data_IF_720970437324
#
_entry.id   IF_720970437324
#
_cell.length_a   1.000
_cell.length_b   1.000
_cell.length_c   1.000
_cell.angle_alpha   90.00
_cell.angle_beta   90.00
_cell.angle_gamma   90.00
#
_symmetry.space_group_name_H-M   'P 1'
#
loop_
_entity.id
_entity.type
_entity.pdbx_description
1 polymer ?
#
# COMPACT_ATOMS: atom_id res chain seq x y z
N UNK A 1 -2.97 18.68 11.51
CA UNK A 1 -3.65 18.62 12.38
C UNK A 1 -2.84 18.25 13.84
N UNK A 2 -3.51 19.34 14.88
CA UNK A 2 -2.32 19.61 15.99
C UNK A 2 -2.51 18.02 17.22
N UNK A 3 -3.56 18.04 16.81
CA UNK A 3 -4.15 16.66 17.92
C UNK A 3 -3.42 15.60 18.15
N UNK A 4 -3.09 14.64 16.31
CA UNK A 4 -2.19 13.67 15.96
C UNK A 4 -1.09 13.50 16.02
N UNK A 5 -0.26 15.16 16.26
CA UNK A 5 0.99 15.23 16.47
C UNK A 5 1.15 14.81 17.85
N UNK A 6 0.35 15.69 18.84
CA UNK A 6 0.41 15.21 19.96
C UNK A 6 0.80 13.97 20.46
N UNK A 7 -0.55 13.05 20.04
CA UNK A 7 -0.61 11.84 20.25
C UNK A 7 0.37 10.90 19.71
N UNK A 8 1.23 11.57 19.00
CA UNK A 8 2.35 10.35 17.69
C UNK A 8 3.44 11.20 18.26
N UNK A 9 3.83 12.03 19.11
CA UNK A 9 5.11 12.96 19.93
C UNK A 9 4.81 11.85 21.08
N UNK A 10 4.08 11.63 21.73
CA UNK A 10 3.70 11.02 23.46
C UNK A 10 4.25 9.50 22.96
N UNK A 11 3.96 8.96 22.14
CA UNK A 11 4.07 7.31 21.51
C UNK A 11 5.29 7.43 21.09
N UNK A 12 5.93 8.45 20.29
CA UNK A 12 7.97 8.19 19.90
C UNK A 12 8.51 8.53 21.26
N UNK A 13 7.88 9.45 21.64
CA UNK A 13 9.28 9.24 23.42
C UNK A 13 8.74 8.01 24.42
N UNK A 14 7.74 7.59 24.64
CA UNK A 14 7.92 6.45 25.53
C UNK A 14 8.72 5.38 23.88
N UNK A 15 7.97 5.09 22.85
CA UNK A 15 9.40 4.05 22.60
C UNK A 15 11.03 4.54 22.70
N UNK A 16 11.20 5.82 22.62
CA UNK A 16 12.71 6.12 22.48
C UNK A 16 13.50 5.59 24.08
N UNK A 17 12.23 5.84 24.56
CA UNK A 17 12.66 5.48 26.34
C UNK A 17 12.97 4.07 26.91
N UNK A 18 11.78 3.09 25.99
CA UNK A 18 12.05 1.66 25.85
C UNK A 18 13.04 1.29 25.15
N UNK A 19 13.82 1.72 23.98
CA UNK A 19 14.65 1.37 23.36
C UNK A 19 16.16 1.69 24.00
N UNK A 20 16.35 2.94 24.59
CA UNK A 20 17.59 4.15 25.49
C UNK A 20 17.33 3.18 26.62
N UNK A 21 16.56 2.51 27.32
CA UNK A 21 16.88 1.46 28.39
C UNK A 21 16.87 -0.18 27.87
N UNK A 22 16.76 -0.15 27.02
CA UNK A 22 17.28 -1.83 26.56
C UNK A 22 18.81 -1.81 25.89
N UNK A 23 19.16 -0.52 25.68
CA UNK A 23 20.71 0.09 24.83
C UNK A 23 21.52 -0.50 26.49
N UNK A 24 21.08 0.61 27.09
CA UNK A 24 22.01 0.97 28.64
C UNK A 24 21.70 -0.50 29.81
N UNK A 25 21.22 -1.49 29.11
CA UNK A 25 21.04 -2.80 29.98
C UNK A 25 22.51 -3.71 29.57
N UNK A 26 23.21 -4.26 30.80
CA UNK A 26 24.75 -5.15 30.98
C UNK A 26 24.46 -6.21 29.77
N UNK A 27 25.14 -6.31 29.20
CA UNK A 27 25.27 -7.69 27.93
C UNK A 27 25.27 -8.84 28.97
N UNK A 28 23.72 -9.73 29.47
CA UNK A 28 23.81 -10.63 29.60
C UNK A 28 24.67 -11.59 29.09
N UNK A 29 25.11 -12.45 28.97
CA UNK A 29 25.79 -13.39 28.34
C UNK A 29 25.62 -14.52 27.15
N UNK A 30 24.17 -14.72 27.06
CA UNK A 30 23.01 -15.30 26.93
C UNK A 30 21.52 -15.00 26.15
N UNK A 31 21.66 -14.84 25.01
CA UNK A 31 20.16 -14.89 23.92
C UNK A 31 18.81 -14.22 24.26
N UNK A 32 18.75 -13.73 25.46
CA UNK A 32 17.46 -13.52 26.06
C UNK A 32 16.84 -11.47 26.10
N UNK A 33 18.01 -11.14 25.41
CA UNK A 33 17.79 -9.61 25.38
C UNK A 33 16.86 -9.63 24.22
N UNK A 34 16.87 -10.26 23.15
CA UNK A 34 15.94 -9.79 22.11
C UNK A 34 15.06 -9.95 22.21
N UNK A 35 14.21 -11.39 22.63
CA UNK A 35 12.70 -11.66 23.40
C UNK A 35 12.00 -10.97 24.06
N UNK A 36 13.14 -10.11 24.92
CA UNK A 36 12.50 -9.07 26.25
C UNK A 36 12.24 -8.18 25.39
N UNK A 37 12.78 -7.35 24.97
CA UNK A 37 13.16 -6.42 24.13
C UNK A 37 11.48 -6.21 23.26
N UNK A 38 11.48 -7.42 22.22
CA UNK A 38 10.33 -7.85 21.44
C UNK A 38 8.72 -8.09 21.79
N UNK A 39 8.53 -8.59 23.69
CA UNK A 39 8.00 -8.19 24.19
C UNK A 39 7.95 -6.59 25.18
N UNK A 40 8.57 -5.99 25.54
CA UNK A 40 8.41 -4.86 25.43
C UNK A 40 7.63 -3.59 24.74
N UNK A 41 8.44 -4.16 23.58
CA UNK A 41 7.72 -2.91 22.30
C UNK A 41 6.34 -3.47 22.16
N UNK A 42 5.86 -4.78 22.03
CA UNK A 42 4.74 -5.56 21.85
C UNK A 42 3.09 -4.70 21.87
N UNK A 43 2.25 -4.18 21.05
CA UNK A 43 1.29 -3.57 21.41
C UNK A 43 0.69 -4.53 22.72
N UNK A 44 -0.27 -3.95 23.62
CA UNK A 44 -0.75 -4.42 24.67
C UNK A 44 -2.11 -4.75 24.22
N UNK A 45 -2.51 -3.57 23.12
CA UNK A 45 -3.99 -3.88 22.32
C UNK A 45 -3.46 -3.34 20.99
N UNK A 46 -4.82 -3.56 20.16
CA UNK A 46 -4.60 -2.80 18.65
C UNK A 46 -4.30 -1.58 18.44
N UNK A 47 -3.42 -0.87 18.16
CA UNK A 47 -3.85 0.52 17.89
C UNK A 47 -4.66 1.10 17.50
N UNK A 48 -5.53 2.13 18.09
CA UNK A 48 -6.20 2.93 17.32
C UNK A 48 -6.30 3.84 16.27
N UNK A 49 -5.61 3.88 15.98
CA UNK A 49 -5.33 4.66 14.56
C UNK A 49 -5.07 3.64 13.33
N UNK A 50 -4.60 2.62 13.56
CA UNK A 50 -4.17 1.78 12.46
C UNK A 50 -5.75 0.73 12.29
N UNK A 51 -6.35 0.33 13.97
CA UNK A 51 -7.78 0.28 13.66
C UNK A 51 -8.69 0.88 13.18
N UNK A 52 -8.65 2.17 12.82
CA UNK A 52 -9.70 3.15 11.79
C UNK A 52 -9.24 3.11 10.48
N UNK A 53 -8.09 2.89 10.44
CA UNK A 53 -7.28 2.82 8.98
C UNK A 53 -8.13 1.51 8.60
N UNK A 54 -8.13 0.55 9.11
CA UNK A 54 -8.45 -0.85 8.64
C UNK A 54 -9.47 -0.55 8.18
N UNK A 55 -10.85 0.02 9.12
CA UNK A 55 -12.28 0.00 9.25
C UNK A 55 -12.43 0.90 7.88
N UNK A 56 -11.86 2.23 7.69
CA UNK A 56 -11.89 2.87 6.44
C UNK A 56 -11.85 2.22 5.08
N UNK A 57 -10.59 1.35 5.10
CA UNK A 57 -10.49 0.86 3.92
C UNK A 57 -11.61 -0.54 3.88
N UNK A 58 -11.83 -0.67 4.49
CA UNK A 58 -13.42 -2.12 4.86
C UNK A 58 -14.61 -1.21 3.90
N UNK A 59 -14.94 0.10 4.57
CA UNK A 59 -16.12 1.22 4.64
C UNK A 59 -16.15 1.28 2.98
N UNK A 60 -14.55 1.90 2.38
CA UNK A 60 -14.68 2.12 1.40
C UNK A 60 -14.28 1.18 0.34
N UNK A 61 -14.23 -0.08 0.64
CA UNK A 61 -14.65 -1.18 -0.35
C UNK A 61 -16.01 -1.41 -0.69
N UNK A 62 -16.60 -1.44 0.35
CA UNK A 62 -17.37 -2.08 0.51
C UNK A 62 -18.58 -0.82 0.21
N UNK A 63 -18.29 0.84 -0.24
CA UNK A 63 -18.78 1.51 -1.16
C UNK A 63 -18.78 1.12 -2.65
N UNK A 64 -17.39 0.91 -2.66
CA UNK A 64 -16.68 0.34 -4.60
C UNK A 64 -17.87 -0.94 -5.01
N UNK A 65 -17.72 -1.44 -4.18
CA UNK A 65 -18.69 -2.86 -4.30
C UNK A 65 -20.05 -2.67 -4.41
N UNK A 66 -20.49 -1.56 -3.79
CA UNK A 66 -22.20 -1.05 -4.34
C UNK A 66 -22.21 -0.34 -5.50
N UNK A 67 -21.28 0.14 -6.11
CA UNK A 67 -21.59 1.22 -7.23
C UNK A 67 -20.43 0.40 -8.67
N UNK A 68 -20.29 -0.92 -8.32
CA UNK A 68 -19.86 -1.77 -9.96
C UNK A 68 -20.58 -1.62 -11.09
N UNK A 69 -21.68 -1.88 -11.17
CA UNK A 69 -22.58 -0.89 -12.41
C UNK A 69 -22.47 0.57 -13.09
N UNK A 70 -22.17 1.41 -12.21
CA UNK A 70 -22.18 2.63 -12.66
C UNK A 70 -20.86 2.72 -13.41
N UNK A 71 -20.97 3.52 -14.73
CA UNK A 71 -19.73 3.56 -15.54
C UNK A 71 -18.79 4.87 -15.21
N UNK A 72 -19.29 5.43 -14.33
CA UNK A 72 -18.47 6.88 -14.05
C UNK A 72 -17.53 6.07 -13.31
N UNK A 73 -17.70 5.23 -12.11
CA UNK A 73 -17.29 4.37 -11.24
C UNK A 73 -16.20 3.56 -11.83
N UNK A 74 -15.97 3.00 -12.81
CA UNK A 74 -15.72 1.78 -13.79
C UNK A 74 -14.23 2.80 -14.66
N UNK A 75 -14.73 4.47 -15.26
CA UNK A 75 -14.04 4.87 -15.66
C UNK A 75 -12.85 5.44 -14.80
N UNK A 76 -13.22 5.80 -13.45
CA UNK A 76 -12.50 6.30 -12.16
C UNK A 76 -11.78 4.86 -11.49
N UNK A 77 -11.88 3.62 -11.57
CA UNK A 77 -10.87 2.83 -10.89
C UNK A 77 -10.12 2.37 -12.59
N UNK A 78 -10.26 2.74 -13.59
CA UNK A 78 -9.25 2.65 -14.76
C UNK A 78 -8.41 3.43 -14.97
N UNK A 79 -8.87 4.84 -14.39
CA UNK A 79 -7.94 5.69 -14.56
C UNK A 79 -7.08 6.31 -13.48
N UNK A 80 -7.34 5.59 -12.15
CA UNK A 80 -6.30 5.41 -10.63
C UNK A 80 -5.58 4.12 -10.61
N UNK A 81 -5.59 3.19 -11.85
CA UNK A 81 -4.82 2.25 -12.32
C UNK A 81 -5.10 0.97 -11.51
N UNK A 82 -6.55 0.62 -10.70
CA UNK A 82 -6.94 0.21 -10.18
C UNK A 82 -6.93 0.26 -8.90
N UNK A 83 -6.81 -0.98 -7.79
CA UNK A 83 -6.40 -0.79 -6.67
C UNK A 83 -5.09 -1.99 -6.89
N UNK A 84 -3.99 -1.79 -5.51
CA UNK A 84 -2.99 -2.22 -4.98
C UNK A 84 -3.58 -3.37 -4.39
N UNK A 85 -2.60 -4.70 -4.87
CA UNK A 85 -2.72 -5.57 -4.52
C UNK A 85 -3.82 -5.91 -3.06
N UNK A 86 -3.13 -5.79 -2.27
CA UNK A 86 -3.06 -5.56 -0.51
C UNK A 86 -4.48 -5.28 -0.71
N UNK A 87 -5.33 -4.01 -1.33
CA UNK A 87 -6.42 -3.25 -1.23
C UNK A 87 -7.27 -4.24 -2.20
N UNK A 88 -7.17 -4.66 -3.31
CA UNK A 88 -8.49 -5.50 -4.04
C UNK A 88 -8.13 -6.96 -3.30
N UNK A 89 -7.17 -7.29 -2.29
CA UNK A 89 -7.55 -8.68 -1.79
C UNK A 89 -8.60 -7.96 -0.51
N UNK A 90 -8.36 -7.19 -0.09
CA UNK A 90 -9.11 -6.66 0.92
C UNK A 90 -11.10 -6.61 0.55
N UNK A 91 -11.02 -6.18 -0.50
CA UNK A 91 -12.35 -5.57 -1.23
C UNK A 91 -12.99 -6.81 -1.56
N UNK A 92 -12.37 -7.89 -2.42
CA UNK A 92 -12.83 -9.35 -2.76
C UNK A 92 -12.95 -10.11 -1.95
N UNK A 93 -12.52 -9.88 -0.67
CA UNK A 93 -13.14 -10.70 0.40
C UNK A 93 -14.50 -9.90 1.19
N UNK A 94 -15.15 -8.99 0.62
CA UNK A 94 -16.15 -8.37 1.23
C UNK A 94 -17.02 -8.28 -0.11
N UNK A 95 -16.83 -9.09 -0.97
CA UNK A 95 -17.42 -9.01 -2.68
C UNK A 95 -18.39 -10.32 -2.31
N UNK A 96 -19.48 -10.06 -3.59
CA UNK A 96 -20.52 -11.43 -3.90
C UNK A 96 -19.93 -12.27 -5.00
N UNK A 97 -20.20 -13.58 -5.57
CA UNK A 97 -19.84 -13.95 -6.52
C UNK A 97 -19.21 -13.16 -7.61
N UNK A 98 -20.75 -12.67 -7.78
CA UNK A 98 -20.73 -11.66 -8.96
C UNK A 98 -20.04 -10.56 -8.95
N UNK A 99 -19.82 -9.20 -8.18
CA UNK A 99 -19.76 -8.65 -7.79
C UNK A 99 -17.83 -8.66 -7.87
N UNK A 100 -17.13 -10.08 -7.49
CA UNK A 100 -16.20 -10.41 -7.36
C UNK A 100 -15.84 -10.57 -8.85
N UNK A 101 -16.36 -11.32 -9.70
CA UNK A 101 -16.45 -11.52 -11.33
C UNK A 101 -16.48 -10.04 -12.11
N UNK A 102 -16.80 -9.22 -11.70
CA UNK A 102 -16.87 -7.56 -12.09
C UNK A 102 -15.83 -6.95 -11.74
N UNK A 103 -15.37 -6.85 -10.31
CA UNK A 103 -14.03 -6.32 -10.08
C UNK A 103 -12.73 -6.93 -10.43
N UNK A 104 -12.67 -8.05 -10.67
CA UNK A 104 -11.78 -9.07 -11.49
C UNK A 104 -11.33 -8.44 -12.58
N UNK A 105 -12.86 -8.51 -13.46
CA UNK A 105 -12.61 -8.02 -14.53
C UNK A 105 -11.71 -6.37 -15.04
N UNK A 106 -12.42 -5.99 -13.81
CA UNK A 106 -12.04 -4.09 -14.18
C UNK A 106 -10.04 -4.46 -14.00
N UNK A 107 -9.79 -4.79 -12.87
CA UNK A 107 -8.38 -5.25 -12.21
C UNK A 107 -7.66 -6.17 -13.39
N UNK A 108 -8.21 -7.03 -14.12
CA UNK A 108 -7.64 -7.53 -15.03
C UNK A 108 -7.12 -6.66 -16.11
N UNK A 109 -8.30 -5.81 -16.66
CA UNK A 109 -8.31 -5.16 -17.68
C UNK A 109 -6.84 -3.77 -17.39
N UNK A 110 -6.71 -3.20 -16.48
CA UNK A 110 -6.06 -2.33 -16.40
C UNK A 110 -4.39 -3.22 -15.90
N UNK A 111 -4.65 -4.33 -15.64
CA UNK A 111 -2.55 -5.01 -15.04
C UNK A 111 -2.47 -5.01 -16.66
N UNK A 112 -3.42 -5.69 -17.82
CA UNK A 112 -3.30 -5.67 -19.12
C UNK A 112 -2.42 -4.55 -19.71
N UNK A 113 -3.00 -3.79 -19.57
CA UNK A 113 -2.36 -2.52 -20.31
C UNK A 113 -1.05 -2.20 -19.58
N UNK A 114 -1.33 -2.51 -18.29
CA UNK A 114 -0.12 -2.07 -17.38
C UNK A 114 1.72 -3.41 -18.17
N UNK A 115 0.60 -4.24 -17.92
CA UNK A 115 1.81 -5.48 -18.34
C UNK A 115 2.19 -4.53 -19.86
N UNK A 116 1.41 -4.78 -21.19
CA UNK A 116 1.94 -4.04 -22.20
C UNK A 116 2.88 -2.92 -22.10
N UNK A 117 2.87 -1.44 -21.24
CA UNK A 117 3.57 -0.98 -21.50
C UNK A 117 5.12 -1.36 -20.53
N UNK A 118 4.92 -2.39 -19.70
CA UNK A 118 6.11 -2.83 -18.97
C UNK A 118 7.21 -3.73 -20.24
N UNK A 119 6.48 -4.49 -20.54
CA UNK A 119 7.11 -5.46 -21.84
C UNK A 119 7.63 -4.39 -23.19
N UNK A 120 6.66 -3.28 -23.37
CA UNK A 120 7.84 -2.27 -24.49
C UNK A 120 9.01 -1.72 -23.38
N UNK A 121 8.81 -1.33 -22.24
CA UNK A 121 9.91 -0.77 -21.62
C UNK A 121 11.05 -1.86 -21.74
N UNK A 122 10.76 -3.20 -21.24
CA UNK A 122 12.33 -4.02 -21.38
C UNK A 122 11.98 -4.47 -22.36
N UNK A 123 11.59 -4.40 -23.58
CA UNK A 123 11.39 -4.33 -25.06
C UNK A 123 12.55 -3.43 -25.84
N UNK A 124 12.37 -2.23 -25.27
CA UNK A 124 13.41 -0.87 -25.62
C UNK A 124 14.69 -0.73 -24.98
N UNK A 125 14.94 -1.32 -24.10
CA UNK A 125 16.08 -1.52 -23.28
C UNK A 125 16.81 -2.45 -23.98
N UNK A 126 16.65 -3.52 -24.81
CA UNK A 126 17.51 -4.13 -25.55
C UNK A 126 18.36 -3.43 -26.66
N UNK A 127 19.59 -3.85 -26.58
CA UNK A 127 20.55 -2.55 -27.67
C UNK A 127 20.27 -2.32 -29.03
N UNK A 128 19.26 -3.44 -29.31
CA UNK A 128 18.98 -3.72 -30.92
C UNK A 128 17.60 -2.77 -31.07
N UNK A 129 17.07 -1.76 -30.16
CA UNK A 129 15.97 -1.01 -30.12
C UNK A 129 16.34 0.18 -29.70
N UNK A 130 17.72 0.83 -29.37
CA UNK A 130 18.68 1.90 -28.72
C UNK A 130 17.84 3.49 -29.77
N UNK A 131 17.40 3.23 -30.60
CA UNK A 131 16.83 4.18 -31.66
C UNK A 131 15.30 5.00 -31.75
N UNK A 132 14.68 3.59 -30.62
CA UNK A 132 12.81 3.90 -30.57
C UNK A 132 13.21 4.63 -29.33
N UNK A 133 12.05 5.60 -29.09
CA UNK A 133 11.89 6.45 -28.33
C UNK A 133 11.13 5.69 -27.14
N UNK A 134 11.48 5.53 -25.81
CA UNK A 134 10.65 5.51 -24.84
C UNK A 134 9.42 6.38 -24.47
N UNK A 135 7.84 5.88 -24.74
CA UNK A 135 7.32 6.55 -24.04
C UNK A 135 7.21 6.87 -22.81
N UNK A 136 6.64 8.21 -22.09
CA UNK A 136 6.67 8.65 -20.73
C UNK A 136 5.57 7.27 -20.06
N UNK A 137 4.51 7.40 -20.13
CA UNK A 137 4.22 5.85 -20.16
C UNK A 137 4.46 4.31 -19.86
N UNK A 138 5.65 4.20 -20.71
CA UNK A 138 6.82 2.71 -20.47
C UNK A 138 7.70 3.62 -19.56
N UNK A 139 7.88 4.67 -19.61
CA UNK A 139 9.66 4.81 -19.04
C UNK A 139 8.70 4.63 -16.99
N UNK A 140 7.21 5.35 -16.68
CA UNK A 140 6.95 5.02 -15.36
C UNK A 140 6.17 3.88 -14.78
N UNK A 141 5.82 2.90 -16.14
CA UNK A 141 5.28 1.49 -15.84
C UNK A 141 5.96 1.17 -14.85
N UNK A 142 7.25 0.77 -14.14
CA UNK A 142 7.54 0.23 -13.54
C UNK A 142 7.49 0.76 -12.24
N UNK A 143 7.09 1.77 -12.09
CA UNK A 143 7.27 2.46 -10.61
C UNK A 143 5.65 2.30 -10.30
N UNK A 144 4.87 2.08 -11.27
CA UNK A 144 3.16 1.77 -11.19
C UNK A 144 3.02 0.66 -11.05
N UNK A 145 4.07 -0.23 -11.20
CA UNK A 145 4.05 -1.74 -11.20
C UNK A 145 4.20 -2.04 -9.73
N UNK A 146 5.07 -1.11 -8.90
CA UNK A 146 5.45 -1.63 -7.90
C UNK A 146 4.53 -0.94 -7.07
N UNK A 147 3.56 0.48 -7.29
CA UNK A 147 2.76 0.34 -6.66
C UNK A 147 1.32 -0.25 -7.00
N UNK A 148 1.09 -0.91 -7.47
CA UNK A 148 -0.16 -2.17 -8.07
C UNK A 148 -0.15 -3.24 -7.44
N UNK A 149 1.34 -3.14 -6.86
CA UNK A 149 1.29 -4.56 -5.85
C UNK A 149 1.35 -4.48 -4.63
N UNK A 150 2.50 -3.36 -4.41
CA UNK A 150 2.40 -3.10 -2.54
C UNK A 150 1.97 -2.13 -2.57
N UNK A 151 0.77 -1.12 -3.05
CA UNK A 151 0.74 0.33 -2.43
C UNK A 151 1.64 1.77 -2.87
N UNK A 152 1.30 2.24 -2.89
CA UNK A 152 2.09 3.39 -2.63
C UNK A 152 2.04 4.44 -1.74
N UNK A 153 3.16 4.82 -0.96
CA UNK A 153 2.90 6.28 0.39
C UNK A 153 1.97 6.72 -0.40
N UNK A 154 1.32 7.50 0.20
CA UNK A 154 1.05 8.89 -0.05
C UNK A 154 1.76 9.81 0.24
N UNK A 155 2.51 10.20 -0.80
CA UNK A 155 3.95 11.35 -0.65
C UNK A 155 3.27 12.59 -0.21
N UNK A 156 2.92 12.63 1.21
CA UNK A 156 2.86 14.06 1.62
C UNK A 156 2.91 15.43 0.93
N UNK A 157 2.81 15.33 -0.66
CA UNK A 157 3.11 16.50 -1.35
C UNK A 157 2.81 17.97 -0.63
N UNK A 158 3.99 18.14 -0.27
CA UNK A 158 4.07 19.61 0.55
C UNK A 158 4.05 20.40 -0.92
N UNK A 159 2.72 20.92 -1.05
CA UNK A 159 2.70 22.12 -1.77
C UNK A 159 2.97 23.64 -1.60
N UNK A 160 4.28 23.94 -1.86
CA UNK A 160 4.71 25.05 -1.27
C UNK A 160 3.75 26.65 -1.75
#
# INVERSE_FOLDING_TARGET
MLGTAIVYRDIVNTLTLTLDAAESAPLRLFGGNKQALSRQLAPSSLCPACALEADAIRRAGKTLLKHLSDPEIADGYALAGGLCMTHFQVVLGHASEGAARTLAGWQAAVFRQLRTELDELIRKHDHRFRGEPILEREADSWTRAVAAVVGQEESLQQTD
#
